data_IF_181337656262
#
_entry.id   IF_181337656262
#
_cell.length_a   1.000
_cell.length_b   1.000
_cell.length_c   1.000
_cell.angle_alpha   90.00
_cell.angle_beta   90.00
_cell.angle_gamma   90.00
#
_symmetry.space_group_name_H-M   'P 1'
#
loop_
_entity.id
_entity.type
_entity.pdbx_description
1 polymer ?
#
# COMPACT_ATOMS: atom_id res chain seq x y z
N UNK A 1 13.20 -8.36 -8.06
CA UNK A 1 12.12 -7.34 -9.21
C UNK A 1 11.23 -7.27 -8.12
N UNK A 2 10.85 -6.01 -8.43
CA UNK A 2 9.66 -4.85 -8.12
C UNK A 2 8.19 -5.30 -7.93
N UNK A 3 7.49 -5.54 -6.90
CA UNK A 3 5.87 -6.24 -7.60
C UNK A 3 5.01 -4.82 -7.36
N UNK A 4 3.98 -4.58 -7.99
CA UNK A 4 3.26 -3.44 -8.15
C UNK A 4 1.74 -4.14 -8.74
N UNK A 5 0.58 -2.97 -8.98
CA UNK A 5 -0.10 -3.40 -9.82
C UNK A 5 0.09 -3.21 -11.13
N UNK A 6 1.23 -2.93 -11.80
CA UNK A 6 1.10 -1.90 -12.97
C UNK A 6 1.98 -3.59 -13.81
N UNK A 7 2.46 -4.56 -12.49
CA UNK A 7 2.95 -5.75 -13.05
C UNK A 7 1.43 -6.72 -13.64
N UNK A 8 0.67 -6.46 -13.50
CA UNK A 8 -0.84 -7.54 -13.70
C UNK A 8 -1.47 -7.32 -14.98
N UNK A 9 -1.77 -8.00 -15.52
CA UNK A 9 -2.58 -7.57 -17.28
C UNK A 9 -4.23 -7.27 -16.72
N UNK A 10 -4.35 -6.26 -16.36
CA UNK A 10 -5.07 -5.31 -15.68
C UNK A 10 -6.41 -4.75 -17.27
N UNK A 11 -7.65 -5.40 -17.12
CA UNK A 11 -7.88 -4.64 -18.28
C UNK A 11 -8.78 -3.18 -18.37
N UNK A 12 -8.94 -2.51 -19.14
CA UNK A 12 -9.87 -0.87 -19.01
C UNK A 12 -10.85 -0.93 -17.73
N UNK A 13 -11.29 -2.03 -17.58
CA UNK A 13 -12.60 -2.00 -16.28
C UNK A 13 -11.78 -2.75 -15.29
N UNK A 14 -11.08 -3.03 -15.12
CA UNK A 14 -10.41 -3.31 -14.04
C UNK A 14 -9.13 -2.09 -13.19
N UNK A 15 -9.00 -1.27 -14.20
CA UNK A 15 -7.85 -0.03 -13.82
C UNK A 15 -8.04 0.29 -12.58
N UNK A 16 -9.40 0.63 -11.93
CA UNK A 16 -9.79 1.12 -10.88
C UNK A 16 -9.30 0.42 -9.60
N UNK A 17 -8.46 -1.03 -9.82
CA UNK A 17 -8.16 -2.05 -9.11
C UNK A 17 -6.57 -1.92 -8.40
N UNK A 18 -5.74 -0.67 -9.56
CA UNK A 18 -4.51 -1.03 -9.52
C UNK A 18 -4.12 -0.55 -7.77
N UNK A 19 -4.73 0.53 -7.47
CA UNK A 19 -4.85 1.44 -6.10
C UNK A 19 -4.90 0.71 -5.19
N UNK A 20 -6.25 -0.46 -5.09
CA UNK A 20 -6.45 -1.27 -3.96
C UNK A 20 -5.44 -2.33 -3.47
N UNK A 21 -4.96 -2.74 -5.31
CA UNK A 21 -3.77 -3.82 -5.37
C UNK A 21 -2.77 -3.04 -4.25
N UNK A 22 -1.93 -2.38 -4.93
CA UNK A 22 -0.89 -1.53 -3.99
C UNK A 22 -0.76 -1.39 -2.87
N UNK A 23 -2.14 -0.84 -2.20
CA UNK A 23 -2.38 -1.01 -0.91
C UNK A 23 -2.24 -2.17 0.01
N UNK A 24 -3.49 -2.70 -0.91
CA UNK A 24 -2.82 -4.69 0.07
C UNK A 24 -0.94 -5.24 -0.58
N UNK A 25 -0.70 -4.77 -1.09
CA UNK A 25 1.25 -5.19 -1.00
C UNK A 25 1.53 -4.57 -0.23
N UNK A 26 1.21 -2.37 0.01
CA UNK A 26 2.05 -2.14 0.78
C UNK A 26 1.49 -2.24 2.66
N UNK A 27 0.15 -2.89 2.63
CA UNK A 27 -0.30 -2.91 4.30
C UNK A 27 0.39 -4.10 4.70
N UNK A 28 0.99 -5.37 3.66
CA UNK A 28 1.62 -6.76 4.00
C UNK A 28 3.07 -6.53 4.01
N UNK A 29 3.58 -5.31 3.11
CA UNK A 29 5.36 -5.23 3.39
C UNK A 29 6.04 -5.42 4.88
N UNK A 30 6.80 -5.95 4.89
CA UNK A 30 7.70 -5.92 6.21
C UNK A 30 7.76 -4.38 6.48
N UNK A 31 8.13 -3.52 5.97
CA UNK A 31 8.71 -1.94 6.13
C UNK A 31 7.66 -1.11 5.06
N UNK A 32 7.05 -0.28 5.56
CA UNK A 32 6.38 0.73 4.74
C UNK A 32 6.56 2.08 4.45
N UNK A 33 7.02 2.47 3.45
CA UNK A 33 7.25 4.23 3.26
C UNK A 33 6.49 4.53 2.53
N UNK A 34 5.80 5.98 3.34
CA UNK A 34 4.68 6.41 2.24
C UNK A 34 4.91 8.13 2.70
N UNK A 35 4.10 9.07 1.86
CA UNK A 35 3.97 10.23 2.06
C UNK A 35 3.17 10.94 3.30
N UNK A 36 3.75 11.43 4.35
CA UNK A 36 2.90 11.78 5.31
C UNK A 36 1.83 12.47 5.57
N UNK A 37 1.63 13.45 4.13
CA UNK A 37 0.21 14.21 3.62
C UNK A 37 -0.52 13.88 2.98
N UNK A 38 -0.18 11.99 2.29
CA UNK A 38 -1.19 11.55 1.35
C UNK A 38 -2.45 11.20 2.08
N UNK A 39 -3.64 11.17 1.69
CA UNK A 39 -4.58 9.93 2.00
C UNK A 39 -4.36 8.60 2.21
N UNK A 40 -4.11 7.99 0.74
CA UNK A 40 -3.63 6.94 0.37
C UNK A 40 -3.02 6.36 1.69
N UNK A 41 -1.64 6.96 1.98
CA UNK A 41 -0.37 6.58 3.17
C UNK A 41 -0.97 6.49 4.60
N UNK A 42 -2.17 7.56 4.72
CA UNK A 42 -2.97 7.15 6.02
C UNK A 42 -3.95 6.13 6.07
N UNK A 43 -4.34 5.73 4.84
CA UNK A 43 -5.67 4.70 4.63
C UNK A 43 -4.39 3.15 4.78
N UNK A 44 -3.29 3.09 4.57
CA UNK A 44 -2.26 2.12 4.41
C UNK A 44 -1.69 1.71 6.07
N UNK A 45 -1.75 3.17 6.42
CA UNK A 45 -0.94 2.62 7.91
C UNK A 45 -2.13 2.33 8.93
N UNK A 46 -3.26 2.88 8.43
CA UNK A 46 -4.14 2.84 9.66
C UNK A 46 -4.75 0.90 9.37
N UNK A 47 -4.33 0.60 8.08
CA UNK A 47 -4.95 -1.14 8.19
C UNK A 47 -3.43 -2.04 9.03
N UNK A 48 -2.47 -1.73 8.47
CA UNK A 48 -0.93 -2.28 9.14
C UNK A 48 -0.92 -2.25 10.55
N UNK A 49 -1.62 -0.94 10.84
CA UNK A 49 -1.95 -0.66 12.68
C UNK A 49 -2.61 -2.08 12.92
N UNK A 50 -4.35 -2.00 12.32
CA UNK A 50 -4.84 -3.08 12.55
C UNK A 50 -4.97 -4.18 12.39
N UNK A 51 -4.03 -4.15 11.21
CA UNK A 51 -3.17 -6.04 11.07
C UNK A 51 -2.38 -6.38 12.89
N UNK A 52 -1.92 -5.10 13.79
CA UNK A 52 -0.83 -5.60 14.63
C UNK A 52 0.53 -5.38 14.03
N UNK A 53 0.89 -4.67 12.62
CA UNK A 53 2.14 -4.31 12.63
C UNK A 53 2.79 -3.39 13.59
N UNK A 54 4.07 -3.55 13.46
CA UNK A 54 4.88 -2.58 15.06
C UNK A 54 4.77 -1.44 13.54
N UNK A 55 4.59 -0.07 15.09
CA UNK A 55 4.22 1.27 14.30
C UNK A 55 6.09 1.41 13.61
N UNK A 56 6.64 0.79 14.18
CA UNK A 56 8.33 1.56 14.33
C UNK A 56 7.97 1.15 12.17
N UNK A 57 7.54 -0.13 11.73
CA UNK A 57 7.76 -0.35 10.48
C UNK A 57 7.01 0.86 9.00
N UNK A 58 6.87 1.35 9.81
CA UNK A 58 5.77 2.78 9.10
C UNK A 58 6.32 3.87 8.98
N UNK A 59 7.49 4.54 8.12
CA UNK A 59 8.08 5.55 7.68
C UNK A 59 7.73 6.65 6.80
N UNK A 60 8.22 7.78 6.89
CA UNK A 60 7.75 8.86 5.97
C UNK A 60 8.45 9.42 5.08
N UNK A 61 8.37 10.77 4.16
CA UNK A 61 9.72 11.09 3.46
C UNK A 61 8.96 12.41 2.84
#
# INVERSE_FOLDING_TARGET
RFVDAASLPLTWAEGDLAVPVDMEIARRAEVFVGNAFSSLTSNVVLFRLADGRDWETNRFW
#
